data_IF_156024790322
#
_entry.id   IF_156024790322
#
_cell.length_a   1.000
_cell.length_b   1.000
_cell.length_c   1.000
_cell.angle_alpha   90.00
_cell.angle_beta   90.00
_cell.angle_gamma   90.00
#
_symmetry.space_group_name_H-M   'P 1'
#
loop_
_entity.id
_entity.type
_entity.pdbx_description
1 polymer ?
#
# COMPACT_ATOMS: atom_id res chain seq x y z
N UNK A 1 5.58 -17.21 -16.74
CA UNK A 1 6.15 -15.85 -17.32
C UNK A 1 4.37 -14.82 -17.00
N UNK A 2 4.47 -13.68 -16.30
CA UNK A 2 4.02 -12.69 -16.31
C UNK A 2 4.24 -11.19 -17.11
N UNK A 3 2.95 -11.23 -18.14
CA UNK A 3 3.63 -9.82 -18.39
C UNK A 3 2.53 -8.67 -17.86
N UNK A 4 2.75 -7.52 -17.25
CA UNK A 4 2.14 -6.80 -17.26
C UNK A 4 2.10 -5.07 -18.12
N UNK A 5 1.14 -4.69 -18.40
CA UNK A 5 1.20 -3.85 -19.48
C UNK A 5 0.75 -2.62 -19.11
N UNK A 6 1.37 -1.24 -18.69
CA UNK A 6 0.72 -0.08 -18.60
C UNK A 6 0.21 0.91 -20.04
N UNK A 7 -1.53 0.96 -19.89
CA UNK A 7 -1.92 1.51 -20.67
C UNK A 7 -1.98 3.40 -21.03
N UNK A 8 -1.09 3.95 -20.04
CA UNK A 8 -0.37 5.26 -19.91
C UNK A 8 0.92 5.57 -20.79
N UNK A 9 1.27 6.51 -21.65
CA UNK A 9 2.51 7.20 -21.67
C UNK A 9 2.67 8.25 -20.19
N UNK A 10 3.90 8.29 -19.67
CA UNK A 10 4.04 8.88 -19.08
C UNK A 10 4.29 10.52 -19.85
N UNK A 11 3.51 11.16 -19.05
CA UNK A 11 3.34 12.99 -19.72
C UNK A 11 4.74 13.51 -18.51
N UNK A 12 5.64 13.72 -19.20
CA UNK A 12 6.87 14.16 -18.67
C UNK A 12 7.01 15.74 -18.15
N UNK A 13 6.23 15.28 -16.63
CA UNK A 13 6.18 16.60 -15.65
C UNK A 13 7.60 17.27 -15.19
N UNK A 14 8.55 16.33 -15.60
CA UNK A 14 9.63 17.06 -15.35
C UNK A 14 10.50 16.17 -14.37
N UNK A 15 9.91 15.25 -13.27
CA UNK A 15 10.65 14.57 -12.37
C UNK A 15 11.06 13.26 -12.74
N UNK A 16 12.12 12.85 -13.01
CA UNK A 16 12.91 12.06 -12.98
C UNK A 16 13.53 11.50 -11.45
N UNK A 17 13.01 10.54 -10.59
CA UNK A 17 13.25 10.49 -9.37
C UNK A 17 15.17 9.70 -9.06
N UNK A 18 16.08 10.37 -8.67
CA UNK A 18 17.38 10.83 -8.47
C UNK A 18 18.21 9.33 -8.17
N UNK A 19 16.99 8.38 -7.77
CA UNK A 19 17.61 6.67 -7.21
C UNK A 19 16.09 6.00 -7.82
N UNK A 20 16.76 4.74 -7.94
CA UNK A 20 15.31 3.85 -8.62
C UNK A 20 15.02 4.01 -10.21
N UNK A 21 15.70 4.47 -10.74
CA UNK A 21 15.24 4.37 -12.15
C UNK A 21 15.60 3.31 -12.99
N UNK A 22 16.61 2.12 -12.70
CA UNK A 22 16.87 1.44 -13.43
C UNK A 22 16.54 0.25 -13.46
N UNK A 23 15.39 -0.10 -14.53
CA UNK A 23 14.47 -1.56 -15.24
C UNK A 23 13.54 -0.66 -15.44
N UNK A 24 12.58 -1.95 -16.21
CA UNK A 24 11.02 -1.33 -16.42
C UNK A 24 10.06 -0.87 -15.87
N UNK A 25 10.08 -0.90 -14.08
CA UNK A 25 9.57 -0.57 -13.38
C UNK A 25 9.91 0.68 -12.42
N UNK A 26 9.45 1.54 -12.27
CA UNK A 26 9.99 3.00 -11.47
C UNK A 26 10.09 2.65 -10.06
N UNK A 27 11.18 2.80 -9.28
CA UNK A 27 10.82 2.80 -7.90
C UNK A 27 11.89 1.30 -7.53
N UNK A 28 12.13 0.63 -8.30
CA UNK A 28 13.01 -0.29 -7.98
C UNK A 28 14.12 -0.68 -8.89
N UNK A 29 14.84 -1.56 -8.43
CA UNK A 29 16.11 -2.20 -9.41
C UNK A 29 16.07 -3.48 -10.33
N UNK A 30 14.14 -2.61 -11.13
CA UNK A 30 13.86 -3.45 -12.29
C UNK A 30 12.95 -4.71 -12.36
N UNK A 31 12.58 -4.84 -10.87
CA UNK A 31 11.88 -5.66 -10.31
C UNK A 31 10.84 -5.66 -9.30
N UNK A 32 9.43 -6.02 -9.72
CA UNK A 32 8.28 -5.58 -8.97
C UNK A 32 7.83 -6.83 -8.23
N UNK A 33 7.05 -7.05 -7.47
CA UNK A 33 6.31 -8.01 -7.31
C UNK A 33 4.73 -7.87 -6.91
N UNK A 34 3.70 -8.59 -7.26
CA UNK A 34 2.01 -8.70 -7.10
C UNK A 34 1.99 -9.86 -6.78
N UNK A 35 1.19 -9.93 -5.29
CA UNK A 35 0.61 -11.23 -5.03
C UNK A 35 -0.74 -11.73 -5.12
N UNK A 36 -1.13 -13.24 -6.10
CA UNK A 36 -1.61 -13.97 -5.96
C UNK A 36 -2.14 -14.80 -5.33
N UNK A 37 -3.31 -15.09 -4.58
CA UNK A 37 -3.84 -16.01 -3.73
C UNK A 37 -4.72 -17.11 -4.78
N UNK A 38 -4.53 -18.50 -4.01
CA UNK A 38 -6.11 -19.11 -5.12
C UNK A 38 -7.61 -18.32 -4.45
N UNK A 39 -8.30 -18.05 -5.84
CA UNK A 39 -9.92 -17.90 -5.28
C UNK A 39 -10.07 -18.13 -3.65
N UNK A 40 -10.29 -19.07 -3.66
CA UNK A 40 -11.07 -19.78 -2.41
C UNK A 40 -9.90 -19.32 -1.42
N UNK A 41 -8.42 -18.91 -0.98
CA UNK A 41 -7.89 -18.59 0.16
C UNK A 41 -8.37 -17.31 0.79
N UNK A 42 -8.63 -17.64 2.27
CA UNK A 42 -9.06 -16.93 3.55
C UNK A 42 -8.10 -15.60 2.75
N UNK A 43 -8.49 -14.28 3.11
CA UNK A 43 -8.01 -12.94 2.87
C UNK A 43 -7.25 -12.72 4.32
N UNK A 44 -6.05 -12.46 4.45
CA UNK A 44 -5.43 -11.99 5.66
C UNK A 44 -5.87 -10.74 6.54
N UNK A 45 -6.40 -10.58 7.56
CA UNK A 45 -6.81 -10.25 8.67
C UNK A 45 -6.14 -8.91 8.41
N UNK A 46 -6.74 -8.05 8.17
CA UNK A 46 -6.03 -6.43 8.41
C UNK A 46 -7.12 -5.73 9.75
N UNK A 47 -6.85 -5.47 10.58
CA UNK A 47 -7.85 -4.48 11.56
C UNK A 47 -7.00 -2.82 11.98
N UNK A 48 -5.75 -2.46 11.31
CA UNK A 48 -5.67 -1.32 10.91
C UNK A 48 -5.35 -0.94 10.14
N UNK A 49 -5.09 -0.04 9.13
CA UNK A 49 -6.16 1.39 9.64
C UNK A 49 -8.01 0.44 9.63
N UNK A 50 -8.30 0.99 10.32
CA UNK A 50 -9.88 0.48 9.94
C UNK A 50 -10.50 1.08 8.26
N UNK A 51 -11.89 0.89 7.62
CA UNK A 51 -12.16 1.51 6.85
C UNK A 51 -12.86 2.69 7.01
N UNK A 52 -12.69 3.56 6.37
CA UNK A 52 -13.06 5.08 6.26
C UNK A 52 -12.05 5.84 7.09
N UNK A 53 -11.55 7.30 7.14
CA UNK A 53 -11.23 7.97 7.53
C UNK A 53 -9.76 7.63 8.75
N UNK A 54 -8.71 7.95 8.08
CA UNK A 54 -7.88 7.42 9.47
C UNK A 54 -8.26 8.88 10.58
N UNK A 55 -7.84 8.10 11.95
CA UNK A 55 -8.51 9.06 13.25
C UNK A 55 -7.57 9.98 13.98
N UNK A 56 -7.18 10.84 12.54
CA UNK A 56 -5.82 11.58 12.73
C UNK A 56 -7.01 13.44 14.18
N UNK A 57 -6.56 13.54 15.05
CA UNK A 57 -7.34 14.72 15.82
C UNK A 57 -7.44 16.26 14.84
N UNK A 58 -8.09 16.45 15.74
CA UNK A 58 -8.35 18.11 15.11
C UNK A 58 -7.29 18.78 15.37
N UNK A 59 -6.92 19.58 14.09
CA UNK A 59 -5.30 19.94 14.29
C UNK A 59 -4.18 19.29 13.90
N UNK A 60 -4.26 17.83 13.81
CA UNK A 60 -3.36 16.88 13.03
C UNK A 60 -3.29 17.37 11.70
N UNK A 61 -4.47 17.94 11.09
CA UNK A 61 -4.31 18.65 9.64
C UNK A 61 -3.99 19.76 9.71
N UNK A 62 -2.59 20.13 9.65
CA UNK A 62 -1.85 21.57 9.49
C UNK A 62 -2.45 22.59 10.48
N UNK A 63 -1.62 23.41 10.64
CA UNK A 63 -1.34 24.73 11.19
C UNK A 63 -0.41 24.44 12.32
N UNK A 64 -0.82 23.22 12.74
CA UNK A 64 0.45 22.84 14.07
C UNK A 64 0.67 21.16 14.60
N UNK A 65 0.26 20.67 13.42
CA UNK A 65 0.46 18.68 13.39
C UNK A 65 1.11 18.05 12.30
N UNK A 66 2.10 17.56 11.96
CA UNK A 66 2.49 16.89 11.09
C UNK A 66 1.55 15.25 10.43
N UNK A 67 1.78 15.28 9.08
CA UNK A 67 1.45 13.67 8.91
C UNK A 67 2.16 12.97 9.59
N UNK A 68 1.07 12.05 9.88
CA UNK A 68 1.67 11.04 10.96
C UNK A 68 2.06 9.47 10.18
N UNK A 69 2.79 8.96 10.38
CA UNK A 69 2.78 7.54 9.54
C UNK A 69 1.90 6.46 10.18
N UNK A 70 1.32 5.73 9.03
CA UNK A 70 0.12 5.29 8.99
C UNK A 70 0.41 3.71 9.26
N UNK A 71 0.07 2.61 10.22
CA UNK A 71 -0.05 1.45 10.97
C UNK A 71 -0.43 1.06 9.98
N UNK A 72 -0.01 0.10 9.18
CA UNK A 72 -0.39 -1.53 8.60
C UNK A 72 -0.32 -2.60 9.77
N UNK A 73 -1.61 -2.94 10.64
CA UNK A 73 -2.08 -3.96 11.66
C UNK A 73 -2.77 -5.02 11.04
N UNK A 74 -2.17 -6.37 11.40
CA UNK A 74 -2.94 -7.43 10.52
C UNK A 74 -2.59 -8.93 11.69
N UNK A 75 -3.59 -9.81 11.69
CA UNK A 75 -3.04 -11.15 11.94
C UNK A 75 -2.60 -11.76 10.89
N UNK A 76 -1.61 -12.65 10.71
CA UNK A 76 -0.96 -14.06 10.02
C UNK A 76 -1.75 -14.78 10.92
N UNK A 77 -1.69 -16.21 9.95
CA UNK A 77 -2.00 -17.54 10.38
C UNK A 77 -0.70 -18.22 10.80
N UNK A 78 -1.10 -19.11 11.86
CA UNK A 78 0.03 -19.83 12.65
C UNK A 78 0.87 -20.09 11.67
N UNK A 79 2.15 -20.35 12.23
CA UNK A 79 3.21 -20.88 11.13
C UNK A 79 3.32 -19.96 9.90
N UNK A 80 2.95 -18.47 10.05
CA UNK A 80 3.39 -18.06 9.02
C UNK A 80 5.32 -17.46 9.12
N UNK A 81 5.55 -17.62 8.08
CA UNK A 81 6.91 -17.44 8.48
C UNK A 81 7.81 -16.03 8.49
N UNK A 82 7.12 -15.12 7.18
CA UNK A 82 7.19 -14.14 7.16
C UNK A 82 5.85 -13.11 6.07
N UNK A 83 5.88 -12.12 6.14
CA UNK A 83 4.58 -11.30 5.31
C UNK A 83 5.26 -9.96 4.37
N UNK A 84 5.21 -10.41 3.11
CA UNK A 84 5.89 -9.91 2.24
C UNK A 84 4.86 -8.26 2.05
N UNK A 85 5.36 -7.56 1.68
CA UNK A 85 4.65 -6.62 1.29
C UNK A 85 5.14 -5.58 -0.06
N UNK A 86 4.43 -4.89 -0.47
CA UNK A 86 4.65 -3.63 -1.48
C UNK A 86 3.84 -2.81 -1.56
N UNK A 87 4.44 -1.42 -1.18
CA UNK A 87 3.73 -0.57 -1.11
C UNK A 87 3.76 0.46 -2.72
N UNK A 88 2.62 1.11 -3.10
CA UNK A 88 2.68 1.57 -4.83
C UNK A 88 1.87 2.83 -5.22
N UNK A 89 2.19 3.76 -5.82
CA UNK A 89 1.39 4.63 -6.30
C UNK A 89 1.32 5.27 -7.73
N UNK A 90 0.65 5.07 -8.47
CA UNK A 90 0.22 5.25 -10.34
C UNK A 90 1.73 4.64 -10.89
N UNK A 91 1.73 3.06 -10.39
CA UNK A 91 2.22 2.49 -10.72
C UNK A 91 3.73 2.78 -10.91
N UNK A 92 4.48 3.66 -9.47
CA UNK A 92 5.79 3.50 -8.70
C UNK A 92 5.71 2.72 -8.07
N UNK A 93 6.42 1.49 -7.37
CA UNK A 93 6.56 0.96 -6.45
C UNK A 93 7.63 2.12 -5.53
N UNK A 94 6.77 2.50 -4.52
CA UNK A 94 7.76 3.06 -3.27
C UNK A 94 8.19 2.70 -2.10
N UNK A 95 7.98 1.46 -2.26
CA UNK A 95 8.35 0.47 -0.80
C UNK A 95 7.84 -0.97 -1.07
N UNK A 96 9.30 -2.30 -0.96
CA UNK A 96 8.93 -3.34 -0.70
C UNK A 96 9.51 -3.99 0.63
N UNK A 97 9.45 -4.95 1.08
CA UNK A 97 10.18 -5.51 2.09
C UNK A 97 9.23 -6.72 2.67
N UNK A 98 10.03 -7.18 3.92
CA UNK A 98 9.41 -8.18 4.33
C UNK A 98 9.05 -8.26 6.11
N UNK A 99 8.03 -8.25 6.61
CA UNK A 99 8.10 -8.12 8.15
C UNK A 99 7.74 -9.68 8.51
N UNK A 100 8.47 -9.63 9.70
CA UNK A 100 7.88 -10.92 10.70
C UNK A 100 6.59 -10.68 12.07
N UNK A 101 6.40 -11.71 11.84
CA UNK A 101 5.11 -12.04 12.69
C UNK A 101 5.48 -12.03 14.20
N UNK A 102 4.90 -11.48 14.80
CA UNK A 102 5.23 -11.90 16.49
C UNK A 102 4.51 -13.57 16.71
N UNK A 103 4.91 -13.66 17.95
CA UNK A 103 4.58 -15.28 18.77
C UNK A 103 3.23 -15.39 18.50
N UNK A 104 2.29 -14.37 18.68
CA UNK A 104 0.54 -14.03 18.23
C UNK A 104 0.30 -14.01 16.91
N UNK A 105 0.96 -13.85 15.77
CA UNK A 105 0.70 -13.64 14.94
C UNK A 105 0.44 -12.08 14.46
N UNK A 106 0.89 -11.16 15.29
CA UNK A 106 0.63 -9.76 14.81
C UNK A 106 1.69 -9.10 14.18
N UNK A 107 1.98 -8.62 12.99
CA UNK A 107 2.91 -7.95 11.73
C UNK A 107 2.08 -6.25 12.12
N UNK A 108 3.19 -5.62 12.11
CA UNK A 108 3.05 -4.11 11.69
C UNK A 108 4.18 -3.84 10.73
N UNK A 109 3.33 -3.04 9.65
CA UNK A 109 3.85 -2.46 8.21
C UNK A 109 3.53 -0.91 8.63
N UNK A 110 4.87 0.08 8.59
CA UNK A 110 4.12 1.40 8.82
C UNK A 110 4.67 2.18 7.23
N UNK A 111 3.51 2.62 6.92
CA UNK A 111 3.63 3.79 5.77
C UNK A 111 3.73 5.13 5.94
N UNK A 112 5.40 5.61 5.86
CA UNK A 112 5.76 6.87 6.35
C UNK A 112 5.73 7.58 5.05
N UNK A 113 3.96 8.80 4.60
CA UNK A 113 4.45 9.17 3.68
C UNK A 113 5.61 10.28 3.63
N UNK A 114 5.91 10.94 4.78
CA UNK A 114 7.09 12.34 5.11
C UNK A 114 7.86 11.89 4.45
N UNK A 115 8.56 10.64 4.78
CA UNK A 115 10.16 10.09 4.87
C UNK A 115 9.75 9.35 3.02
N UNK A 116 8.79 8.40 2.68
CA UNK A 116 8.88 8.64 1.03
C UNK A 116 8.60 9.64 0.36
N UNK A 117 8.31 10.55 0.80
CA UNK A 117 8.26 11.77 0.15
C UNK A 117 10.11 12.65 -0.14
N UNK A 118 11.07 11.97 0.89
CA UNK A 118 12.10 12.59 -0.01
C UNK A 118 12.85 11.74 -0.62
N UNK A 119 12.49 10.54 -0.52
CA UNK A 119 12.81 9.86 -2.36
C UNK A 119 11.42 9.79 -3.52
N UNK A 120 10.37 10.35 -3.30
CA UNK A 120 9.28 10.10 -3.83
C UNK A 120 8.32 11.89 -3.82
N UNK A 121 9.28 12.42 -4.37
CA UNK A 121 8.37 13.95 -4.52
C UNK A 121 7.14 14.29 -5.38
N UNK A 122 6.77 13.11 -5.96
CA UNK A 122 5.58 13.15 -6.63
C UNK A 122 4.28 12.54 -5.53
N UNK A 123 4.57 12.27 -4.17
CA UNK A 123 3.59 11.97 -3.13
C UNK A 123 3.59 13.31 -2.70
N UNK A 124 2.02 13.89 -2.48
CA UNK A 124 1.05 15.14 -1.99
C UNK A 124 1.09 14.55 -0.66
N UNK A 125 2.19 15.94 0.17
CA UNK A 125 1.96 15.81 1.37
C UNK A 125 1.00 17.34 1.90
N UNK A 126 -0.09 17.46 1.15
CA UNK A 126 -1.07 17.98 0.75
C UNK A 126 -2.23 17.91 0.95
N UNK A 127 -3.52 18.09 1.86
CA UNK A 127 -4.62 17.03 1.40
C UNK A 127 -5.58 17.63 0.28
N UNK A 128 -6.39 16.75 0.11
CA UNK A 128 -7.28 16.55 -1.15
C UNK A 128 -7.70 18.00 -1.62
N UNK A 129 -8.04 19.00 -0.83
CA UNK A 129 -8.37 20.48 -0.83
C UNK A 129 -7.36 21.77 -0.96
N UNK A 130 -6.55 21.55 -1.20
CA UNK A 130 -5.11 21.74 -1.35
C UNK A 130 -4.50 23.19 0.02
N UNK A 131 -5.09 22.72 0.76
CA UNK A 131 -5.20 24.06 1.94
C UNK A 131 -4.68 23.83 3.27
N UNK A 132 -4.16 22.51 3.43
CA UNK A 132 -3.58 22.03 4.95
C UNK A 132 -2.61 20.78 4.36
N UNK A 133 -1.29 20.64 5.35
CA UNK A 133 -0.83 19.36 5.19
C UNK A 133 -1.76 18.06 5.60
N UNK A 134 -1.79 16.98 4.31
CA UNK A 134 -2.25 15.62 4.83
C UNK A 134 -1.68 15.01 3.39
N UNK A 135 -3.01 13.97 2.86
CA UNK A 135 -2.46 12.96 2.02
C UNK A 135 -3.76 13.15 0.79
N UNK A 136 -3.31 13.11 -0.45
CA UNK A 136 -4.26 13.62 -1.53
C UNK A 136 -3.89 12.37 -2.28
N UNK A 137 -3.06 11.68 -2.54
CA UNK A 137 -2.64 10.45 -3.00
C UNK A 137 -3.83 9.28 -3.15
N UNK A 138 -3.48 8.12 -4.24
CA UNK A 138 -3.84 7.12 -4.35
C UNK A 138 -2.81 6.26 -3.85
N UNK A 139 -2.52 5.62 -2.67
CA UNK A 139 -1.21 4.61 -2.27
C UNK A 139 -2.27 3.31 -2.08
N UNK A 140 -1.52 1.98 -2.68
CA UNK A 140 -2.48 0.72 -3.04
C UNK A 140 -0.44 -0.59 -2.14
N UNK A 141 -1.48 -0.64 -0.90
CA UNK A 141 -0.72 -1.53 0.26
C UNK A 141 -0.69 -2.74 -0.26
N UNK A 142 -0.10 -3.77 -0.82
CA UNK A 142 -0.29 -5.29 -0.97
C UNK A 142 0.65 -5.93 0.82
N UNK A 143 -0.06 -7.03 0.76
CA UNK A 143 0.45 -7.83 1.70
C UNK A 143 0.15 -9.62 1.63
N UNK A 144 1.20 -9.75 1.47
CA UNK A 144 1.20 -11.34 1.42
C UNK A 144 1.53 -12.39 2.55
N UNK A 145 1.08 -13.03 3.84
CA UNK A 145 1.74 -14.28 4.76
C UNK A 145 2.39 -15.59 4.01
N UNK A 146 3.32 -15.94 4.29
CA UNK A 146 3.42 -17.27 3.59
C UNK A 146 4.74 -18.12 4.75
N UNK A 147 4.88 -19.42 4.26
CA UNK A 147 5.24 -20.09 5.37
C UNK A 147 4.28 -21.41 6.41
N UNK A 148 3.31 -20.65 6.34
CA UNK A 148 1.98 -21.56 6.98
C UNK A 148 1.63 -22.60 5.88
N UNK A 149 0.69 -23.45 6.12
CA UNK A 149 -0.19 -24.16 4.91
C UNK A 149 -0.93 -23.39 3.70
N UNK A 150 -1.23 -22.23 4.28
CA UNK A 150 -2.03 -21.60 3.27
C UNK A 150 -1.47 -20.07 3.04
N UNK A 151 -1.84 -19.62 1.79
CA UNK A 151 -0.99 -18.18 1.49
C UNK A 151 -2.31 -16.97 1.20
N UNK A 152 -1.91 -16.12 2.37
CA UNK A 152 -2.76 -15.34 2.51
C UNK A 152 -2.55 -14.10 2.00
N UNK A 153 -3.35 -13.33 1.37
CA UNK A 153 -2.96 -12.22 0.70
C UNK A 153 -3.90 -11.19 1.67
N UNK A 154 -3.76 -9.62 1.17
CA UNK A 154 -4.92 -8.74 1.40
C UNK A 154 -4.06 -7.49 0.93
N UNK A 155 -5.05 -6.42 0.51
CA UNK A 155 -4.64 -4.81 0.14
C UNK A 155 -5.90 -3.85 0.80
N UNK A 156 -4.66 -2.56 1.36
CA UNK A 156 -5.33 -1.49 1.79
C UNK A 156 -4.78 -0.90 0.96
N UNK A 157 -5.80 0.30 1.01
CA UNK A 157 -6.10 1.65 -0.19
C UNK A 157 -6.26 2.31 0.63
N UNK A 158 -4.96 3.32 0.44
CA UNK A 158 -5.63 5.12 0.59
C UNK A 158 -5.81 5.91 0.02
N UNK A 159 -7.06 6.44 -0.31
CA UNK A 159 -7.45 7.50 -1.01
C UNK A 159 -7.21 8.85 -0.02
N UNK A 160 -6.18 9.40 -0.35
CA UNK A 160 -5.68 11.00 0.79
C UNK A 160 -5.76 9.88 2.27
N UNK A 161 -6.64 10.61 3.43
CA UNK A 161 -6.83 10.76 4.39
C UNK A 161 -7.97 9.17 4.71
N UNK A 162 -8.67 8.68 3.48
CA UNK A 162 -9.54 7.82 3.84
C UNK A 162 -8.86 6.20 3.41
N UNK A 163 -9.05 5.23 4.43
CA UNK A 163 -8.97 3.96 4.52
C UNK A 163 -9.67 3.10 3.83
N UNK A 164 -9.34 2.22 2.70
CA UNK A 164 -10.13 0.85 2.19
C UNK A 164 -9.48 -0.17 2.35
N UNK A 165 -10.55 -1.14 2.95
CA UNK A 165 -9.72 -2.38 3.18
C UNK A 165 -10.51 -3.58 2.60
N UNK A 166 -10.57 -4.38 1.98
CA UNK A 166 -10.88 -5.16 1.00
C UNK A 166 -12.18 -5.97 2.21
N UNK A 167 -12.31 -6.10 2.92
CA UNK A 167 -12.98 -6.69 4.13
C UNK A 167 -14.28 -6.10 4.51
N UNK A 168 -14.10 -5.06 3.79
CA UNK A 168 -15.63 -3.82 4.17
C UNK A 168 -16.87 -4.55 3.75
N UNK A 169 -18.23 -4.78 4.15
CA UNK A 169 -18.80 -4.87 3.38
C UNK A 169 -19.32 -3.94 3.06
N UNK A 170 -19.78 -3.77 1.68
CA UNK A 170 -20.55 -2.51 1.08
C UNK A 170 -19.86 -0.91 0.80
N UNK A 171 -18.97 -1.14 -0.10
CA UNK A 171 -18.59 0.01 -1.46
C UNK A 171 -18.87 -0.44 -2.41
N UNK A 172 -19.25 -0.39 -3.49
CA UNK A 172 -19.01 -0.41 -4.74
C UNK A 172 -17.71 0.42 -5.37
N UNK A 173 -15.85 -0.40 -5.50
CA UNK A 173 -15.16 0.20 -5.19
C UNK A 173 -14.41 -0.47 -6.96
N UNK A 174 -14.36 0.83 -7.43
CA UNK A 174 -13.83 0.05 -9.23
C UNK A 174 -12.55 -0.09 -8.54
N UNK A 175 -11.98 -1.23 -8.37
CA UNK A 175 -10.37 -1.62 -8.55
C UNK A 175 -9.82 -2.76 -9.26
N UNK A 176 -8.89 -3.02 -10.05
CA UNK A 176 -9.00 -3.76 -11.00
C UNK A 176 -8.12 -4.91 -9.65
N UNK A 177 -9.39 -6.18 -9.48
CA UNK A 177 -9.60 -7.50 -8.89
C UNK A 177 -8.98 -8.27 -10.44
N UNK A 178 -7.74 -8.52 -9.95
CA UNK A 178 -6.95 -9.29 -11.37
C UNK A 178 -8.00 -10.88 -10.45
N UNK A 179 -9.02 -11.26 -11.24
CA UNK A 179 -9.25 -12.63 -10.69
C UNK A 179 -8.65 -13.59 -11.61
N UNK A 180 -7.98 -14.61 -11.75
CA UNK A 180 -7.94 -15.55 -12.73
C UNK A 180 -9.01 -16.45 -13.44
N UNK A 181 -9.59 -16.53 -14.39
CA UNK A 181 -10.91 -16.86 -15.19
C UNK A 181 -10.26 -18.51 -15.18
N UNK A 182 -10.71 -19.19 -14.94
CA UNK A 182 -10.84 -20.51 -15.66
C UNK A 182 -11.02 -20.64 -17.10
#
# INVERSE_FOLDING_TARGET
EVSVMHDRPYVGNGVIPARHNTGTVLGTDGQYAFYVVPRESSRLLIFSPRAGFLPWGPGMHGAYGRIQPIEIQGLAPAGTAAVHYTIHDKGIVMGQGTVAPSASGVFILTYDAQALHEDFTMLSLTAREGRWEGLADEVTINVLAVGSTETQANTVTLIGEEAFVVRAPTLPVYLPIIRKGV
#
